data_IF_971987448922
#
_entry.id   IF_971987448922
#
_cell.length_a   1.000
_cell.length_b   1.000
_cell.length_c   1.000
_cell.angle_alpha   90.00
_cell.angle_beta   90.00
_cell.angle_gamma   90.00
#
_symmetry.space_group_name_H-M   'P 1'
#
loop_
_entity.id
_entity.type
_entity.pdbx_description
1 polymer ?
#
# COMPACT_ATOMS: atom_id res chain seq x y z
N UNK A 1 -10.53 2.39 -6.86
CA UNK A 1 -9.51 2.65 -5.29
C UNK A 1 -10.12 4.16 -4.96
N UNK A 2 -9.78 5.27 -5.16
CA UNK A 2 -10.08 6.39 -4.87
C UNK A 2 -11.36 6.53 -3.95
N UNK A 3 -12.59 6.46 -5.18
CA UNK A 3 -13.59 6.68 -4.61
C UNK A 3 -13.60 5.60 -2.94
N UNK A 4 -13.50 4.55 -2.95
CA UNK A 4 -13.74 3.66 -1.93
C UNK A 4 -12.66 4.36 -0.47
N UNK A 5 -11.36 5.16 -0.66
CA UNK A 5 -10.97 5.51 0.04
C UNK A 5 -11.82 7.05 0.39
N UNK A 6 -12.16 7.56 0.32
CA UNK A 6 -12.64 8.75 -0.05
C UNK A 6 -13.98 8.76 0.75
N UNK A 7 -15.03 7.80 0.30
CA UNK A 7 -16.30 7.45 1.16
C UNK A 7 -15.62 6.57 2.49
N UNK A 8 -14.47 5.88 2.77
CA UNK A 8 -14.23 5.77 3.98
C UNK A 8 -13.93 6.55 5.18
N UNK A 9 -12.95 7.28 4.20
CA UNK A 9 -12.24 8.55 4.83
C UNK A 9 -13.76 9.27 5.56
N UNK A 10 -14.18 10.25 4.45
CA UNK A 10 -15.30 10.84 4.77
C UNK A 10 -16.63 10.34 5.98
N UNK A 11 -16.82 9.35 5.90
CA UNK A 11 -17.55 8.53 6.82
C UNK A 11 -16.89 8.62 8.08
N UNK A 12 -15.54 8.32 8.64
CA UNK A 12 -14.60 8.55 9.51
C UNK A 12 -14.17 9.90 10.26
N UNK A 13 -14.72 10.92 9.45
CA UNK A 13 -13.96 12.22 9.77
C UNK A 13 -12.77 12.56 9.61
N UNK A 14 -12.51 11.90 8.65
CA UNK A 14 -10.83 11.76 8.10
C UNK A 14 -10.88 12.86 7.01
N UNK A 15 -9.83 13.35 6.76
CA UNK A 15 -9.82 14.21 4.98
C UNK A 15 -8.35 13.88 4.84
N UNK A 16 -8.80 13.34 3.20
CA UNK A 16 -7.54 12.88 2.40
C UNK A 16 -6.57 14.12 2.05
N UNK A 17 -5.81 14.65 2.05
CA UNK A 17 -5.02 15.79 2.11
C UNK A 17 -4.31 15.23 0.27
N UNK A 18 -4.09 14.06 0.56
CA UNK A 18 -3.04 13.88 -0.93
C UNK A 18 -3.15 12.68 -1.22
N UNK A 19 -3.30 12.07 -2.69
CA UNK A 19 -3.81 11.01 -3.14
C UNK A 19 -2.80 10.71 -4.22
N UNK A 20 -1.47 10.12 -4.22
CA UNK A 20 -0.67 9.98 -5.62
C UNK A 20 -0.63 8.55 -6.42
N UNK A 21 -0.79 8.55 -7.47
CA UNK A 21 -0.66 7.01 -7.96
C UNK A 21 1.09 7.43 -8.35
N UNK A 22 1.86 6.20 -8.21
CA UNK A 22 3.08 6.42 -8.55
C UNK A 22 2.48 5.16 -9.95
N UNK A 23 4.06 4.79 -10.77
CA UNK A 23 4.41 4.11 -11.78
C UNK A 23 4.02 2.50 -11.25
N UNK A 24 3.47 1.49 -12.13
CA UNK A 24 2.97 0.48 -11.96
C UNK A 24 4.41 -0.47 -12.07
N UNK A 25 4.18 -1.64 -11.08
CA UNK A 25 5.20 -2.44 -10.92
C UNK A 25 5.02 -4.00 -11.12
N UNK A 26 4.95 -4.45 -12.46
CA UNK A 26 5.15 -5.11 -12.62
C UNK A 26 6.20 -6.46 -12.15
N UNK A 27 5.14 -7.78 -11.07
CA UNK A 27 5.67 -8.42 -10.19
C UNK A 27 5.46 -9.61 -11.27
N UNK A 28 6.65 -10.59 -11.60
CA UNK A 28 6.53 -12.10 -12.68
C UNK A 28 6.53 -12.83 -11.74
N UNK A 29 6.22 -14.00 -12.42
CA UNK A 29 5.62 -15.11 -11.43
C UNK A 29 7.11 -15.81 -10.44
N UNK A 30 7.94 -15.89 -11.03
CA UNK A 30 9.38 -16.16 -10.62
C UNK A 30 9.59 -15.37 -9.13
N UNK A 31 9.26 -13.95 -8.89
CA UNK A 31 9.77 -13.04 -7.91
C UNK A 31 8.11 -13.50 -7.49
N UNK A 32 6.96 -13.58 -7.77
CA UNK A 32 5.73 -13.76 -6.98
C UNK A 32 6.08 -15.54 -6.25
N UNK A 33 6.45 -16.22 -6.62
CA UNK A 33 6.79 -17.92 -6.24
C UNK A 33 7.51 -17.24 -5.21
N UNK A 34 8.91 -16.28 -5.11
CA UNK A 34 10.17 -16.04 -4.36
C UNK A 34 9.48 -15.82 -2.83
N UNK A 35 8.80 -14.60 -3.14
CA UNK A 35 7.97 -14.10 -2.16
C UNK A 35 7.06 -14.83 -0.98
N UNK A 36 6.21 -15.82 -1.50
CA UNK A 36 5.61 -17.05 -0.88
C UNK A 36 6.34 -17.53 -0.23
N UNK A 37 7.56 -18.58 -0.74
CA UNK A 37 8.83 -19.39 0.15
C UNK A 37 9.49 -18.88 0.98
N UNK A 38 10.10 -17.28 0.96
CA UNK A 38 10.69 -16.68 2.28
C UNK A 38 10.00 -16.17 3.55
N UNK A 39 8.77 -16.70 3.41
CA UNK A 39 8.37 -17.08 5.17
C UNK A 39 9.14 -17.72 5.75
N UNK A 40 9.74 -19.04 5.21
CA UNK A 40 10.44 -20.51 6.29
C UNK A 40 11.96 -19.58 6.15
N UNK A 41 12.51 -18.71 5.85
CA UNK A 41 14.09 -18.43 5.85
C UNK A 41 14.37 -16.88 6.47
N UNK A 42 13.76 -16.16 7.55
CA UNK A 42 14.52 -15.80 8.59
C UNK A 42 15.82 -15.96 9.12
N UNK A 43 16.74 -16.39 8.46
CA UNK A 43 17.79 -16.77 9.38
C UNK A 43 19.44 -17.83 7.84
N UNK A 44 19.58 -15.97 6.71
CA UNK A 44 20.77 -15.85 6.81
C UNK A 44 21.31 -15.03 5.60
N UNK A 45 22.31 -14.01 5.68
CA UNK A 45 23.30 -13.49 4.61
C UNK A 45 22.73 -12.53 3.40
N UNK A 46 22.50 -11.34 3.84
CA UNK A 46 23.38 -10.23 3.20
C UNK A 46 24.38 -10.47 2.58
N UNK A 47 24.35 -10.82 1.37
CA UNK A 47 25.35 -9.97 0.24
C UNK A 47 24.74 -10.20 -1.09
N UNK A 48 25.41 -8.88 -2.03
CA UNK A 48 25.35 -8.92 -3.60
C UNK A 48 24.35 -8.29 -4.23
N UNK A 49 24.67 -7.39 -4.85
CA UNK A 49 24.76 -6.54 -5.89
C UNK A 49 24.41 -7.31 -7.06
N UNK A 50 23.63 -7.63 -7.81
CA UNK A 50 23.67 -7.48 -9.83
C UNK A 50 22.79 -7.06 -10.48
N UNK A 51 22.99 -6.03 -11.26
CA UNK A 51 21.95 -5.16 -11.98
C UNK A 51 22.01 -6.70 -13.03
N UNK A 52 20.99 -6.79 -13.85
CA UNK A 52 20.64 -7.72 -15.10
C UNK A 52 19.58 -6.95 -15.33
N UNK A 53 19.27 -6.06 -16.67
CA UNK A 53 18.44 -5.51 -17.50
C UNK A 53 17.56 -7.14 -18.83
N UNK A 54 16.89 -7.23 -18.18
CA UNK A 54 16.31 -8.36 -19.05
C UNK A 54 15.01 -7.24 -19.44
N UNK A 55 14.35 -7.91 -20.58
CA UNK A 55 12.88 -6.86 -21.00
C UNK A 55 12.24 -8.42 -20.87
N UNK A 56 11.48 -8.08 -19.85
CA UNK A 56 10.48 -9.38 -19.21
C UNK A 56 9.77 -9.33 -20.50
N UNK A 57 8.95 -10.26 -21.31
CA UNK A 57 7.91 -10.70 -22.30
C UNK A 57 6.77 -10.83 -21.81
N UNK A 58 5.80 -10.07 -21.60
CA UNK A 58 4.69 -9.79 -21.31
C UNK A 58 3.42 -11.28 -20.70
N UNK A 59 4.36 -12.56 -21.33
CA UNK A 59 3.81 -13.65 -20.82
C UNK A 59 4.24 -13.88 -19.21
N UNK A 60 5.47 -13.54 -19.10
CA UNK A 60 5.82 -14.03 -17.13
C UNK A 60 5.12 -12.93 -16.54
N UNK A 61 4.24 -11.90 -16.07
CA UNK A 61 4.20 -11.38 -15.48
C UNK A 61 2.84 -11.89 -14.38
N UNK A 62 2.74 -11.85 -13.22
CA UNK A 62 1.47 -12.45 -12.74
C UNK A 62 0.63 -11.75 -12.33
N UNK A 63 1.04 -10.68 -11.89
CA UNK A 63 0.08 -9.74 -11.15
C UNK A 63 0.92 -8.16 -11.17
N UNK A 64 -0.20 -6.71 -11.06
CA UNK A 64 0.88 -5.80 -11.38
C UNK A 64 0.74 -5.17 -9.83
N UNK A 65 1.60 -4.37 -9.41
CA UNK A 65 1.63 -3.42 -8.23
C UNK A 65 1.22 -2.14 -8.33
N UNK A 66 0.48 -1.35 -7.39
CA UNK A 66 0.69 -0.13 -8.04
C UNK A 66 0.48 0.61 -6.52
N UNK A 67 1.72 1.13 -6.50
CA UNK A 67 2.09 1.79 -5.16
C UNK A 67 1.37 3.54 -4.90
N UNK A 68 0.19 3.52 -4.31
CA UNK A 68 -0.01 5.14 -4.30
C UNK A 68 0.09 5.61 -2.99
N UNK A 69 0.62 6.95 -3.08
CA UNK A 69 1.10 7.74 -1.97
C UNK A 69 -0.42 8.27 -1.25
N UNK A 70 -0.32 8.50 -0.05
CA UNK A 70 -1.80 9.30 0.74
C UNK A 70 -0.93 9.60 1.63
N UNK A 71 -1.85 10.75 2.03
CA UNK A 71 -1.79 11.50 3.17
C UNK A 71 -3.52 11.90 4.16
N UNK A 72 -3.46 11.49 5.15
CA UNK A 72 -4.69 11.59 5.37
C UNK A 72 -4.68 12.49 6.95
N UNK A 73 -5.33 13.48 7.28
CA UNK A 73 -5.26 13.73 8.58
C UNK A 73 -6.81 13.82 9.46
N UNK A 74 -6.64 13.37 10.53
CA UNK A 74 -7.88 13.94 11.39
C UNK A 74 -7.64 13.25 12.90
N UNK A 75 -8.65 12.45 13.75
CA UNK A 75 -8.66 12.09 14.74
C UNK A 75 -8.00 10.74 14.73
N UNK A 76 -7.19 10.30 15.47
CA UNK A 76 -6.29 8.53 15.82
C UNK A 76 -7.76 7.66 15.63
N UNK A 77 -8.93 7.94 16.35
CA UNK A 77 -9.90 6.75 16.60
C UNK A 77 -10.64 7.04 15.29
N UNK A 78 -10.85 7.64 14.58
CA UNK A 78 -11.31 7.87 13.66
C UNK A 78 -10.48 6.84 12.28
N UNK A 79 -9.11 7.15 12.10
CA UNK A 79 -8.28 6.66 11.47
C UNK A 79 -8.24 5.04 11.56
N UNK A 80 -8.22 4.69 13.15
CA UNK A 80 -7.95 3.06 13.03
C UNK A 80 -9.41 2.78 13.00
N UNK A 81 -10.77 3.39 12.79
CA UNK A 81 -12.12 2.72 12.33
C UNK A 81 -11.78 2.61 10.75
N UNK A 82 -11.26 3.30 10.43
CA UNK A 82 -10.97 3.55 8.81
C UNK A 82 -10.14 2.76 8.22
N UNK A 83 -9.06 2.58 8.97
CA UNK A 83 -8.22 0.95 8.57
C UNK A 83 -9.36 -0.05 8.81
N UNK A 84 -9.92 -0.13 9.78
CA UNK A 84 -10.78 -1.58 10.12
C UNK A 84 -12.16 -1.78 8.84
N UNK A 85 -12.50 -0.36 8.78
CA UNK A 85 -13.62 -0.68 7.15
C UNK A 85 -12.56 -1.03 6.32
N UNK A 86 -11.70 -0.55 5.84
CA UNK A 86 -11.00 -0.54 4.50
C UNK A 86 -10.32 -2.02 4.44
N UNK A 87 -10.19 -2.52 5.82
CA UNK A 87 -9.40 -4.33 5.93
C UNK A 87 -10.76 -5.36 5.34
N UNK A 88 -12.22 -4.68 5.62
CA UNK A 88 -13.25 -5.46 5.33
C UNK A 88 -13.77 -5.34 4.42
N UNK A 89 -13.44 -4.24 3.42
CA UNK A 89 -13.41 -4.53 2.07
C UNK A 89 -12.73 -5.60 1.33
N UNK A 90 -13.83 -5.81 0.60
CA UNK A 90 -13.08 -6.97 -0.51
C UNK A 90 -12.24 -6.92 -1.87
N UNK A 91 -11.86 -5.48 -1.49
CA UNK A 91 -10.31 -5.45 -2.13
C UNK A 91 -8.89 -5.41 -1.72
N UNK A 92 -8.22 -6.15 -2.99
CA UNK A 92 -6.98 -6.69 -2.84
C UNK A 92 -5.73 -5.13 -2.45
N UNK A 93 -5.87 -4.62 -1.07
CA UNK A 93 -5.19 -3.93 -1.01
C UNK A 93 -4.39 -3.62 0.06
N UNK A 94 -3.01 -3.69 0.01
CA UNK A 94 -2.20 -3.52 0.87
C UNK A 94 -1.57 -2.38 1.51
N UNK A 95 -1.54 -2.09 2.74
CA UNK A 95 -0.74 -1.17 3.72
C UNK A 95 0.91 -1.38 4.10
N UNK A 96 1.47 -0.96 3.55
CA UNK A 96 3.01 -0.99 3.30
C UNK A 96 3.59 -0.21 4.84
N UNK A 97 3.82 0.96 4.26
CA UNK A 97 4.25 2.00 5.08
C UNK A 97 3.64 2.89 5.51
N UNK A 98 3.16 3.17 6.90
CA UNK A 98 2.48 3.79 7.15
C UNK A 98 2.89 4.67 8.66
N UNK A 99 2.95 5.97 8.69
CA UNK A 99 3.94 6.93 9.51
C UNK A 99 3.01 7.96 10.61
N UNK A 100 2.23 7.38 11.51
CA UNK A 100 1.44 8.52 12.15
C UNK A 100 2.32 9.39 12.50
N UNK A 101 2.06 10.59 12.69
CA UNK A 101 2.39 11.92 13.60
C UNK A 101 1.28 12.77 14.01
N UNK A 102 1.49 12.53 15.13
CA UNK A 102 0.70 13.74 15.92
C UNK A 102 0.98 14.99 15.94
N UNK A 103 -0.27 15.64 15.35
CA UNK A 103 0.24 17.02 15.30
C UNK A 103 0.32 18.32 16.85
N UNK A 104 1.37 18.40 17.40
CA UNK A 104 1.85 19.03 18.62
C UNK A 104 1.14 20.59 18.60
N UNK A 105 0.19 20.65 19.79
CA UNK A 105 -0.39 22.08 19.67
C UNK A 105 -1.84 22.30 19.50
N UNK A 106 -2.23 20.76 19.14
CA UNK A 106 -4.06 20.45 19.42
C UNK A 106 -4.11 19.87 20.41
N UNK A 107 -5.29 20.37 21.12
CA UNK A 107 -6.01 19.40 22.65
C UNK A 107 -7.08 17.97 21.70
N UNK A 108 -7.01 18.69 21.09
CA UNK A 108 -8.00 16.98 19.99
C UNK A 108 -6.91 16.46 19.45
N UNK A 109 -6.18 15.96 19.28
CA UNK A 109 -5.52 14.50 19.41
C UNK A 109 -5.03 14.49 17.82
N UNK A 110 -5.43 15.69 16.98
CA UNK A 110 -5.36 15.90 15.14
C UNK A 110 -4.18 14.96 15.02
N UNK A 111 -3.91 13.66 13.99
CA UNK A 111 -2.47 13.23 13.67
C UNK A 111 -3.08 13.57 12.16
N UNK A 112 -2.01 13.35 11.35
CA UNK A 112 -1.52 13.35 9.88
C UNK A 112 -0.91 12.09 9.79
N UNK A 113 -1.21 11.28 9.42
CA UNK A 113 -0.71 10.11 8.96
C UNK A 113 -0.60 9.85 6.99
N UNK A 114 1.20 9.47 6.91
CA UNK A 114 1.63 9.37 5.65
C UNK A 114 1.91 7.93 5.36
N UNK A 115 1.42 7.30 4.26
CA UNK A 115 1.78 5.87 4.06
C UNK A 115 1.58 5.29 2.56
N UNK A 116 2.37 4.86 2.16
CA UNK A 116 1.87 3.69 0.77
C UNK A 116 0.90 2.56 0.81
N UNK A 117 0.38 2.49 -0.02
CA UNK A 117 -1.33 1.64 -0.01
C UNK A 117 -0.93 1.11 -1.50
N UNK A 118 -0.49 -0.39 -1.53
CA UNK A 118 -0.25 -1.20 -2.81
C UNK A 118 -1.71 -1.36 -3.48
N UNK A 119 -2.26 -1.51 -4.86
CA UNK A 119 -3.19 -2.24 -5.01
C UNK A 119 -2.26 -3.25 -5.82
N UNK A 120 -2.86 -4.77 -5.79
CA UNK A 120 -2.84 -5.47 -6.55
C UNK A 120 -3.92 -5.95 -7.66
N UNK A 121 -3.39 -5.67 -8.83
CA UNK A 121 -4.52 -6.32 -10.03
C UNK A 121 -4.10 -7.19 -11.08
N UNK A 122 -4.77 -8.15 -11.70
CA UNK A 122 -4.30 -9.58 -12.11
C UNK A 122 -4.13 -8.52 -13.68
N UNK A 123 -3.15 -9.33 -14.59
CA UNK A 123 -2.33 -8.78 -15.85
C UNK A 123 -3.95 -8.41 -17.02
N UNK A 124 -5.04 -9.40 -16.74
CA UNK A 124 -6.22 -9.06 -17.71
C UNK A 124 -7.06 -7.94 -16.42
N UNK A 125 -6.83 -7.03 -16.04
CA UNK A 125 -7.93 -6.15 -15.34
C UNK A 125 -7.61 -4.94 -15.56
N UNK A 126 -6.24 -4.53 -16.68
CA UNK A 126 -5.69 -3.53 -16.30
C UNK A 126 -5.89 -2.66 -17.85
#
# INVERSE_FOLDING_TARGET
>A
LYQTLSEHAGMNNLVITKIEKQTPKEVSKAEALEASSKKKKKKKKKKKKKKSTKKKSASNVAYYTIPVDFEITGNFLGYIKFKRALSLSQKMLNFDKETIKVVKGNTTGAIKVNGILTIVGLADEF
#
